data_IF_953651151964
#
_entry.id   IF_953651151964
#
_cell.length_a   1.000
_cell.length_b   1.000
_cell.length_c   1.000
_cell.angle_alpha   90.00
_cell.angle_beta   90.00
_cell.angle_gamma   90.00
#
_symmetry.space_group_name_H-M   'P 1'
#
loop_
_entity.id
_entity.type
_entity.pdbx_description
1 polymer ?
#
# COMPACT_ATOMS: atom_id res chain seq x y z
N UNK A 1 22.48 4.42 -4.19
CA UNK A 1 21.86 3.71 -5.43
C UNK A 1 22.45 3.26 -6.05
N UNK A 2 23.06 2.25 -6.20
CA UNK A 2 24.49 1.32 -7.35
C UNK A 2 23.02 0.73 -8.28
N UNK A 3 23.27 1.19 -9.18
CA UNK A 3 22.35 0.03 -10.75
C UNK A 3 22.83 -1.35 -10.52
N UNK A 4 21.75 -2.16 -9.67
CA UNK A 4 21.68 -3.66 -9.83
C UNK A 4 22.13 -3.94 -8.51
N UNK A 5 22.61 -3.59 -7.44
CA UNK A 5 22.63 -4.08 -5.89
C UNK A 5 21.71 -3.21 -5.03
N UNK A 6 21.66 -4.13 -4.05
CA UNK A 6 20.44 -3.65 -3.25
C UNK A 6 21.17 -2.70 -2.06
N UNK A 7 20.33 -1.41 -1.91
CA UNK A 7 21.07 -0.10 -1.30
C UNK A 7 21.02 -0.82 0.24
N UNK A 8 19.70 -1.58 0.30
CA UNK A 8 19.06 -1.60 1.77
C UNK A 8 18.52 -1.22 2.55
N UNK A 9 17.81 -0.40 1.53
CA UNK A 9 16.63 0.77 2.36
C UNK A 9 15.72 -0.28 2.79
N UNK A 10 14.81 0.50 4.06
CA UNK A 10 13.59 -0.22 4.60
C UNK A 10 12.41 0.54 3.86
N UNK A 11 12.56 1.58 3.74
CA UNK A 11 11.49 2.59 2.98
C UNK A 11 11.86 3.27 2.54
N UNK A 12 11.08 3.79 1.56
CA UNK A 12 11.49 5.11 0.25
C UNK A 12 9.95 5.76 0.35
N UNK A 13 9.79 7.02 0.37
CA UNK A 13 8.53 7.81 0.12
C UNK A 13 8.69 8.67 -1.26
N UNK A 14 7.84 9.06 -1.64
CA UNK A 14 7.86 10.05 -3.13
C UNK A 14 6.90 10.79 -2.77
N UNK A 15 7.18 12.53 -3.39
CA UNK A 15 6.09 13.23 -3.53
C UNK A 15 6.14 13.58 -4.55
N UNK A 16 5.10 13.05 -5.64
CA UNK A 16 5.01 13.43 -7.25
C UNK A 16 4.45 14.92 -6.88
N UNK A 17 3.41 15.56 -5.90
CA UNK A 17 3.60 16.80 -5.75
C UNK A 17 4.26 17.99 -6.04
N UNK A 18 5.47 17.25 -5.64
CA UNK A 18 6.81 18.66 -5.99
C UNK A 18 7.65 18.52 -7.04
N UNK A 19 6.86 17.91 -7.93
CA UNK A 19 7.21 17.16 -9.81
C UNK A 19 6.57 17.65 -10.22
N UNK A 20 6.18 16.56 -11.55
CA UNK A 20 5.27 16.45 -12.41
C UNK A 20 3.73 15.96 -12.02
N UNK A 21 3.18 15.67 -10.79
CA UNK A 21 2.53 15.28 -10.26
C UNK A 21 1.38 16.83 -9.84
N UNK A 22 1.95 18.01 -9.79
CA UNK A 22 1.30 18.92 -9.63
C UNK A 22 0.51 18.64 -7.76
N UNK A 23 0.11 20.63 -7.70
CA UNK A 23 -0.54 20.48 -6.06
C UNK A 23 -1.68 19.28 -6.06
N UNK A 24 -1.55 18.92 -4.93
CA UNK A 24 -2.81 17.94 -4.36
C UNK A 24 -2.61 16.37 -4.91
N UNK A 25 -1.15 15.91 -5.61
CA UNK A 25 -1.07 14.73 -5.99
C UNK A 25 -0.57 13.38 -4.95
N UNK A 26 -1.25 12.59 -4.94
CA UNK A 26 -0.78 11.69 -3.48
C UNK A 26 0.56 11.66 -3.85
N UNK A 27 1.28 11.31 -2.27
CA UNK A 27 2.31 10.03 -2.25
C UNK A 27 2.44 9.26 -2.32
N UNK A 28 3.57 8.68 -2.58
CA UNK A 28 4.01 7.58 -3.14
C UNK A 28 4.80 7.14 -1.97
N UNK A 29 4.06 5.64 -0.95
CA UNK A 29 5.28 4.91 -0.07
C UNK A 29 5.60 3.75 -0.64
N UNK A 30 6.83 3.47 -0.98
CA UNK A 30 6.85 1.74 -1.03
C UNK A 30 7.64 1.50 0.35
N UNK A 31 7.53 0.26 1.07
CA UNK A 31 8.90 0.23 2.01
C UNK A 31 8.12 -1.59 1.98
N UNK A 32 9.52 -1.89 3.29
CA UNK A 32 9.68 -3.52 3.18
C UNK A 32 7.91 -4.48 3.65
N UNK A 33 7.66 -5.47 3.42
CA UNK A 33 6.78 -6.10 3.82
C UNK A 33 7.08 -6.52 5.35
N UNK A 34 7.88 -6.86 5.70
CA UNK A 34 8.29 -7.36 7.09
C UNK A 34 8.16 -6.40 8.18
N UNK A 35 8.07 -4.81 7.76
CA UNK A 35 7.84 -4.14 8.50
C UNK A 35 6.24 -3.50 8.21
N UNK A 36 5.68 -4.35 7.64
CA UNK A 36 4.03 -3.76 7.62
C UNK A 36 3.26 -4.61 8.18
N UNK A 37 3.31 -4.63 9.48
CA UNK A 37 2.83 -5.02 10.68
C UNK A 37 1.60 -5.24 10.67
N UNK A 38 0.25 -5.34 9.94
CA UNK A 38 -1.25 -4.82 10.25
C UNK A 38 -1.86 -5.50 11.41
N UNK A 39 -1.51 -6.64 11.71
CA UNK A 39 -2.00 -7.50 12.46
C UNK A 39 -1.46 -7.24 13.92
N UNK A 40 -0.26 -6.29 14.32
CA UNK A 40 -0.01 -6.15 15.77
C UNK A 40 0.55 -4.54 16.22
N UNK A 41 0.41 -4.18 15.01
CA UNK A 41 0.70 -2.28 14.93
C UNK A 41 0.27 -1.55 13.56
N UNK A 42 -1.11 -1.81 13.80
CA UNK A 42 -2.12 -0.69 12.51
C UNK A 42 -1.28 0.56 12.77
N UNK A 43 -1.41 0.93 11.42
CA UNK A 43 -0.86 2.68 11.66
C UNK A 43 -2.42 3.10 12.50
N UNK A 44 -1.65 4.40 13.10
CA UNK A 44 -2.23 5.39 13.77
C UNK A 44 -3.73 5.69 12.85
N UNK A 45 -3.52 5.94 11.66
CA UNK A 45 -4.54 7.00 11.08
C UNK A 45 -4.82 6.11 9.91
N UNK A 46 -6.02 5.50 9.40
CA UNK A 46 -6.17 4.22 7.99
C UNK A 46 -6.94 5.83 7.34
N UNK A 47 -6.08 5.78 6.23
CA UNK A 47 -6.81 7.12 5.23
C UNK A 47 -7.14 6.09 3.54
N UNK A 48 -8.41 6.08 3.16
CA UNK A 48 -8.86 5.31 1.83
C UNK A 48 -9.18 3.99 2.38
N UNK A 49 -9.03 3.50 1.44
CA UNK A 49 -9.47 1.71 0.94
C UNK A 49 -8.22 0.94 0.07
N UNK A 50 -7.53 0.03 0.50
CA UNK A 50 -6.73 -0.40 0.16
C UNK A 50 -6.90 -1.29 -1.15
N UNK A 51 -6.12 -0.83 -2.74
CA UNK A 51 -6.52 -0.67 -3.84
C UNK A 51 -5.26 -2.16 -4.19
N UNK A 52 -5.62 -3.54 -4.12
CA UNK A 52 -4.74 -4.72 -4.51
C UNK A 52 -4.08 -4.10 -6.22
N UNK A 53 -4.81 -4.04 -6.78
CA UNK A 53 -4.20 -3.61 -8.00
C UNK A 53 -5.24 -2.57 -9.50
N UNK A 54 -4.42 -1.45 -9.51
CA UNK A 54 -5.00 -0.62 -10.75
C UNK A 54 -4.67 -0.73 -11.97
N UNK A 55 -5.42 -1.37 -13.09
CA UNK A 55 -5.35 -1.77 -14.29
C UNK A 55 -6.27 -0.65 -15.26
N UNK A 56 -5.66 0.28 -16.65
CA UNK A 56 -6.92 0.92 -17.11
C UNK A 56 -7.93 -0.09 -18.52
N UNK A 57 -7.70 -1.03 -17.81
CA UNK A 57 -9.08 -1.75 -18.10
C UNK A 57 -10.01 -2.33 -17.29
N UNK A 58 -9.79 -2.38 -16.37
CA UNK A 58 -11.14 -2.43 -15.33
C UNK A 58 -10.93 -2.54 -13.88
N UNK A 59 -11.83 -1.92 -13.12
CA UNK A 59 -11.98 -1.51 -12.00
C UNK A 59 -12.54 -2.84 -10.88
N UNK A 60 -11.26 -4.12 -10.67
CA UNK A 60 -11.64 -4.57 -9.80
C UNK A 60 -11.16 -4.41 -8.70
N UNK A 61 -12.54 -4.40 -7.47
CA UNK A 61 -12.44 -4.19 -6.19
C UNK A 61 -12.47 -5.85 -5.45
N UNK A 62 -11.09 -5.86 -4.81
CA UNK A 62 -11.67 -7.03 -3.78
C UNK A 62 -12.37 -6.21 -2.59
N UNK A 63 -13.33 -7.21 -2.42
CA UNK A 63 -13.77 -7.65 -1.56
C UNK A 63 -13.12 -7.95 -0.37
N UNK A 64 -12.54 -7.79 0.72
CA UNK A 64 -12.28 -7.95 2.70
C UNK A 64 -13.09 -9.26 2.93
N UNK A 65 -13.01 -10.24 2.35
CA UNK A 65 -13.90 -11.61 2.89
C UNK A 65 -14.06 -11.20 4.37
N UNK A 66 -14.82 -10.82 5.30
CA UNK A 66 -14.87 -11.12 6.67
C UNK A 66 -14.65 -12.86 7.11
N UNK A 67 -14.01 -13.24 7.37
CA UNK A 67 -14.19 -14.69 8.17
C UNK A 67 -14.87 -14.93 9.14
N UNK A 68 -16.16 -14.75 8.82
CA UNK A 68 -17.42 -15.52 10.34
C UNK A 68 -17.38 -16.68 9.65
N UNK A 69 -16.96 -17.41 10.26
CA UNK A 69 -16.87 -18.91 10.61
C UNK A 69 -18.15 -19.58 11.27
N UNK A 70 -19.35 -19.27 10.49
CA UNK A 70 -20.46 -19.98 11.20
C UNK A 70 -20.55 -21.41 11.13
N UNK A 71 -19.90 -22.46 12.24
CA UNK A 71 -20.19 -23.81 12.31
C UNK A 71 -21.52 -24.25 12.17
N UNK A 72 -21.93 -25.39 11.43
CA UNK A 72 -23.06 -26.04 11.07
C UNK A 72 -23.30 -26.42 12.26
N UNK A 73 -24.64 -26.56 12.67
CA UNK A 73 -25.16 -27.73 13.63
C UNK A 73 -24.79 -28.23 13.50
#
# INVERSE_FOLDING_TARGET
MRSGELDGYDAVFLSPHKFVGGPGSPGILVMNRALYRLAGAPPSTCGGGTVAYVNGFSDAVSRSAGHHNLEPN
#
